data_IF_826519759100
#
_entry.id   IF_826519759100
#
_cell.length_a   1.000
_cell.length_b   1.000
_cell.length_c   1.000
_cell.angle_alpha   90.00
_cell.angle_beta   90.00
_cell.angle_gamma   90.00
#
_symmetry.space_group_name_H-M   'P 1'
#
loop_
_entity.id
_entity.type
_entity.pdbx_description
1 polymer ?
#
# COMPACT_ATOMS: atom_id res chain seq x y z
N UNK A 1 -39.82 -3.69 3.32
CA UNK A 1 -39.92 -4.20 4.62
C UNK A 1 -40.37 -5.55 5.01
N UNK A 2 -39.92 -6.45 4.91
CA UNK A 2 -39.87 -7.72 5.00
C UNK A 2 -38.34 -8.62 4.24
N UNK A 3 -37.94 -9.62 5.17
CA UNK A 3 -36.90 -9.65 4.37
C UNK A 3 -35.79 -11.73 4.69
N UNK A 4 -35.37 -11.94 3.15
CA UNK A 4 -34.69 -13.30 3.99
C UNK A 4 -34.02 -13.74 2.68
N UNK A 5 -32.54 -14.01 2.22
CA UNK A 5 -32.63 -15.08 0.67
C UNK A 5 -31.19 -15.81 0.88
N UNK A 6 -31.71 -17.38 0.12
CA UNK A 6 -31.08 -18.54 0.54
C UNK A 6 -30.47 -19.46 -0.16
N UNK A 7 -28.98 -19.74 -0.33
CA UNK A 7 -28.79 -21.27 -1.03
C UNK A 7 -28.74 -21.69 -2.51
N UNK A 8 -27.86 -22.65 -3.21
CA UNK A 8 -26.43 -23.38 -2.68
C UNK A 8 -26.10 -23.94 -3.55
N UNK A 9 -26.15 -24.10 -4.58
CA UNK A 9 -25.22 -24.27 -6.06
C UNK A 9 -26.21 -23.92 -7.78
N UNK A 10 -25.81 -23.23 -8.26
CA UNK A 10 -25.24 -23.20 -10.26
C UNK A 10 -25.97 -21.99 -11.26
N UNK A 11 -24.85 -21.58 -12.06
CA UNK A 11 -24.71 -20.97 -13.21
C UNK A 11 -25.56 -19.79 -14.04
N UNK A 12 -25.17 -18.73 -14.61
CA UNK A 12 -26.25 -18.26 -15.38
C UNK A 12 -25.56 -16.90 -16.33
N UNK A 13 -26.26 -16.28 -17.29
CA UNK A 13 -25.74 -15.57 -18.11
C UNK A 13 -25.71 -14.12 -18.30
N UNK A 14 -26.86 -13.45 -17.52
CA UNK A 14 -27.18 -11.65 -18.03
C UNK A 14 -27.70 -11.27 -16.78
N UNK A 15 -27.65 -10.50 -15.71
CA UNK A 15 -28.86 -9.84 -14.67
C UNK A 15 -29.07 -8.16 -14.41
N UNK A 16 -29.89 -7.56 -14.26
CA UNK A 16 -30.11 -6.00 -14.20
C UNK A 16 -30.89 -5.77 -12.88
N UNK A 17 -30.68 -4.69 -12.22
CA UNK A 17 -31.76 -3.79 -11.07
C UNK A 17 -31.29 -2.37 -11.02
N UNK A 18 -32.41 -1.83 -9.95
CA UNK A 18 -32.28 -0.32 -10.16
C UNK A 18 -33.24 0.31 -8.70
N UNK A 19 -32.49 0.89 -7.54
CA UNK A 19 -33.49 1.12 -6.30
C UNK A 19 -34.19 0.17 -5.53
N UNK A 20 -33.28 -0.10 -4.36
CA UNK A 20 -34.02 -0.39 -2.97
C UNK A 20 -33.62 -1.05 -1.83
N UNK A 21 -33.27 -0.63 -0.66
CA UNK A 21 -32.57 -1.33 0.88
C UNK A 21 -33.63 -2.75 1.23
N UNK A 22 -32.79 -3.89 1.85
CA UNK A 22 -33.15 -4.94 2.25
C UNK A 22 -32.54 -5.74 4.08
N UNK A 23 -32.79 -6.81 4.00
CA UNK A 23 -32.44 -7.30 5.14
C UNK A 23 -31.31 -8.99 5.57
N UNK A 24 -31.51 -9.30 4.28
CA UNK A 24 -30.40 -10.51 4.59
C UNK A 24 -30.64 -11.30 3.58
N UNK A 25 -28.84 -11.79 3.29
CA UNK A 25 -28.62 -12.59 1.48
C UNK A 25 -27.43 -14.22 1.60
N UNK A 26 -27.79 -15.07 1.09
CA UNK A 26 -26.90 -16.36 1.33
C UNK A 26 -26.57 -17.22 0.28
N UNK A 27 -25.70 -17.43 -0.20
CA UNK A 27 -25.49 -18.77 -1.40
C UNK A 27 -24.05 -19.40 -1.65
N UNK A 28 -24.17 -20.62 -2.19
CA UNK A 28 -23.11 -21.30 -2.19
C UNK A 28 -23.11 -21.83 -3.99
N UNK A 29 -21.46 -22.53 -4.25
CA UNK A 29 -21.50 -22.82 -5.81
C UNK A 29 -22.02 -22.14 -6.93
N UNK A 30 -22.24 -20.82 -7.50
CA UNK A 30 -22.80 -20.39 -8.49
C UNK A 30 -21.87 -19.33 -9.94
N UNK A 31 -22.41 -19.62 -11.10
CA UNK A 31 -21.42 -19.20 -11.80
C UNK A 31 -22.43 -17.63 -12.71
N UNK A 32 -22.02 -16.39 -12.96
CA UNK A 32 -22.73 -15.75 -13.70
C UNK A 32 -21.93 -14.94 -15.19
N UNK A 33 -22.80 -14.54 -16.21
CA UNK A 33 -21.56 -13.99 -17.50
C UNK A 33 -22.08 -12.57 -17.31
N UNK A 34 -22.81 -11.85 -16.82
CA UNK A 34 -23.31 -10.15 -17.11
C UNK A 34 -24.18 -9.34 -16.03
N UNK A 35 -23.94 -8.48 -14.84
CA UNK A 35 -24.77 -8.07 -14.19
C UNK A 35 -24.65 -6.67 -13.46
N UNK A 36 -25.80 -5.81 -13.19
CA UNK A 36 -25.76 -4.57 -12.96
C UNK A 36 -26.73 -3.97 -11.53
N UNK A 37 -26.56 -3.08 -10.58
CA UNK A 37 -27.38 -2.22 -10.07
C UNK A 37 -27.38 -1.29 -9.29
N UNK A 38 -28.42 -0.51 -8.17
CA UNK A 38 -27.96 0.25 -7.78
C UNK A 38 -28.89 0.58 -6.39
N UNK A 39 -28.98 1.03 -5.15
CA UNK A 39 -29.01 0.85 -3.93
C UNK A 39 -29.72 -0.67 -3.33
N UNK A 40 -29.70 -0.98 -1.77
CA UNK A 40 -28.92 -0.30 -0.84
C UNK A 40 -29.03 -1.98 -0.02
N UNK A 41 -27.88 -2.14 1.00
CA UNK A 41 -28.01 -3.59 1.69
C UNK A 41 -27.85 -3.62 3.15
N UNK A 42 -27.86 -4.84 4.24
CA UNK A 42 -27.67 -4.56 5.13
C UNK A 42 -27.27 -6.19 6.00
N UNK A 43 -27.35 -7.28 5.33
CA UNK A 43 -26.53 -8.18 5.64
C UNK A 43 -27.08 -9.71 4.46
N UNK A 44 -25.30 -10.29 4.27
CA UNK A 44 -25.20 -10.85 2.91
C UNK A 44 -24.64 -11.78 2.60
N UNK A 45 -24.04 -13.25 2.93
CA UNK A 45 -22.94 -14.51 2.85
C UNK A 45 -22.78 -14.96 1.15
N UNK A 46 -21.53 -15.49 0.78
CA UNK A 46 -21.80 -16.13 -0.83
C UNK A 46 -20.33 -17.13 -0.39
N UNK A 47 -20.42 -18.23 -1.05
CA UNK A 47 -19.68 -19.42 -1.00
C UNK A 47 -19.31 -19.59 -2.67
N UNK A 48 -18.58 -19.88 -3.15
CA UNK A 48 -17.92 -20.53 -4.48
C UNK A 48 -18.66 -19.71 -5.60
N UNK A 49 -18.23 -18.71 -5.94
CA UNK A 49 -19.23 -17.68 -7.02
C UNK A 49 -18.19 -17.65 -8.14
N UNK A 50 -18.30 -17.84 -9.33
CA UNK A 50 -17.58 -17.04 -10.26
C UNK A 50 -18.74 -16.04 -11.42
N UNK A 51 -18.31 -14.62 -11.44
CA UNK A 51 -18.53 -13.48 -12.26
C UNK A 51 -18.21 -13.43 -13.55
N UNK A 52 -18.33 -13.15 -14.46
CA UNK A 52 -17.53 -12.67 -15.38
C UNK A 52 -17.92 -11.64 -16.18
N UNK A 53 -19.19 -10.67 -16.21
CA UNK A 53 -19.01 -9.55 -16.04
C UNK A 53 -20.02 -8.77 -14.84
N UNK A 54 -19.64 -7.57 -14.51
CA UNK A 54 -20.60 -7.17 -13.48
C UNK A 54 -20.15 -5.08 -13.78
N UNK A 55 -21.42 -4.46 -12.97
CA UNK A 55 -21.30 -3.28 -12.90
C UNK A 55 -22.49 -2.17 -12.29
N UNK A 56 -21.82 -1.59 -11.02
CA UNK A 56 -23.01 -1.07 -9.85
C UNK A 56 -22.38 0.28 -9.80
N UNK A 57 -23.41 1.34 -9.65
CA UNK A 57 -23.99 2.41 -9.37
C UNK A 57 -24.42 3.05 -8.05
N UNK A 58 -24.03 3.49 -7.17
CA UNK A 58 -24.58 4.03 -5.63
C UNK A 58 -25.05 3.11 -4.95
N UNK A 59 -24.54 2.35 -4.23
CA UNK A 59 -25.02 1.27 -2.85
C UNK A 59 -24.42 1.09 -1.77
N UNK A 60 -25.25 1.20 -0.94
CA UNK A 60 -24.68 1.04 0.16
C UNK A 60 -24.72 -0.38 1.37
N UNK A 61 -23.79 -0.66 2.12
CA UNK A 61 -24.17 -1.98 2.45
C UNK A 61 -23.39 -2.13 3.99
N UNK A 62 -24.05 -3.27 4.56
CA UNK A 62 -24.13 -2.92 5.86
C UNK A 62 -23.04 -4.40 6.82
N UNK A 63 -23.19 -5.35 5.87
CA UNK A 63 -23.02 -6.75 6.85
C UNK A 63 -22.59 -7.20 5.72
N UNK A 64 -21.33 -7.74 4.51
CA UNK A 64 -21.07 -8.52 4.62
C UNK A 64 -19.89 -9.91 4.45
N UNK A 65 -20.21 -11.27 4.21
CA UNK A 65 -19.35 -12.53 4.35
C UNK A 65 -19.19 -13.39 2.67
N UNK A 66 -17.91 -13.33 2.10
CA UNK A 66 -16.81 -14.58 0.95
C UNK A 66 -16.87 -15.19 1.28
N UNK A 67 -16.91 -16.55 0.80
CA UNK A 67 -15.71 -17.38 1.13
C UNK A 67 -15.48 -17.47 -0.56
N UNK A 68 -15.30 -18.27 -0.70
CA UNK A 68 -14.63 -18.43 -2.62
C UNK A 68 -15.21 -17.53 -3.44
N UNK A 69 -14.46 -16.57 -4.19
CA UNK A 69 -15.68 -15.91 -5.49
C UNK A 69 -14.16 -15.57 -6.02
N UNK A 70 -14.51 -15.78 -7.82
CA UNK A 70 -13.38 -14.92 -8.34
C UNK A 70 -14.50 -14.18 -9.52
N UNK A 71 -14.39 -12.96 -10.06
CA UNK A 71 -14.96 -12.18 -10.95
C UNK A 71 -13.66 -12.05 -12.27
N UNK A 72 -14.22 -12.00 -13.18
CA UNK A 72 -13.14 -12.10 -14.48
C UNK A 72 -13.48 -10.35 -14.90
N UNK A 73 -14.55 -9.84 -14.73
CA UNK A 73 -14.77 -8.42 -15.28
C UNK A 73 -15.57 -7.89 -14.26
N UNK A 74 -15.13 -6.53 -13.82
CA UNK A 74 -16.31 -5.71 -12.81
C UNK A 74 -15.95 -4.23 -12.64
N UNK A 75 -17.07 -3.12 -12.82
CA UNK A 75 -16.75 -2.17 -12.83
C UNK A 75 -17.90 -1.61 -11.30
N UNK A 76 -17.46 -0.83 -10.95
CA UNK A 76 -18.08 0.00 -9.64
C UNK A 76 -17.62 1.49 -9.87
N UNK A 77 -18.75 2.04 -9.60
CA UNK A 77 -19.21 3.47 -9.58
C UNK A 77 -19.15 3.99 -8.71
N UNK A 78 -19.87 3.97 -7.58
CA UNK A 78 -19.80 4.38 -6.19
C UNK A 78 -20.73 3.43 -5.38
N UNK A 79 -19.46 3.09 -4.19
CA UNK A 79 -20.42 2.01 -3.35
C UNK A 79 -19.26 2.69 -1.90
N UNK A 80 -20.35 2.18 -0.99
CA UNK A 80 -20.33 2.42 0.54
C UNK A 80 -20.48 1.14 1.55
N UNK A 81 -19.61 0.37 2.08
CA UNK A 81 -19.47 -0.64 2.59
C UNK A 81 -18.81 -0.47 4.08
N UNK A 82 -19.75 -0.79 5.30
CA UNK A 82 -19.65 -0.51 6.69
C UNK A 82 -19.03 -1.21 7.06
N UNK A 83 -19.65 -2.32 6.84
CA UNK A 83 -18.69 -3.90 7.33
C UNK A 83 -18.29 -5.13 6.26
N UNK A 84 -17.27 -5.57 5.62
CA UNK A 84 -17.49 -6.75 4.81
C UNK A 84 -16.11 -7.90 5.86
N UNK A 85 -16.69 -9.22 5.18
CA UNK A 85 -15.33 -10.08 5.52
C UNK A 85 -15.34 -10.91 4.27
N UNK A 86 -13.64 -11.04 3.92
CA UNK A 86 -13.64 -11.82 2.64
C UNK A 86 -12.47 -13.01 2.70
N UNK A 87 -12.96 -14.24 2.58
CA UNK A 87 -12.47 -15.28 2.59
C UNK A 87 -10.90 -15.47 1.81
N UNK A 88 -11.45 -16.11 0.76
CA UNK A 88 -10.91 -16.40 -0.40
C UNK A 88 -10.82 -15.55 -1.79
N UNK A 89 -10.46 -14.29 -2.56
CA UNK A 89 -11.23 -13.85 -3.25
C UNK A 89 -10.32 -14.19 -4.69
N UNK A 90 -10.54 -13.81 -5.83
CA UNK A 90 -10.13 -13.67 -6.99
C UNK A 90 -10.48 -12.69 -8.21
N UNK A 91 -9.77 -11.60 -8.31
CA UNK A 91 -10.51 -10.75 -9.50
C UNK A 91 -9.74 -10.61 -10.40
N UNK A 92 -9.85 -10.43 -11.72
CA UNK A 92 -9.19 -10.40 -12.52
C UNK A 92 -9.19 -8.73 -13.29
N UNK A 93 -9.70 -8.40 -13.95
CA UNK A 93 -10.10 -7.23 -14.51
C UNK A 93 -11.37 -6.33 -13.79
N UNK A 94 -10.41 -5.39 -12.86
CA UNK A 94 -11.99 -4.53 -12.15
C UNK A 94 -11.53 -2.62 -12.84
N UNK A 95 -12.69 -1.59 -12.48
CA UNK A 95 -12.57 -0.45 -12.23
C UNK A 95 -13.46 -0.12 -11.41
N UNK A 96 -12.61 0.55 -10.29
CA UNK A 96 -13.66 1.51 -9.40
C UNK A 96 -13.56 2.52 -9.55
N UNK A 97 -14.42 3.16 -9.66
CA UNK A 97 -14.91 5.08 -9.67
C UNK A 97 -14.81 5.74 -8.38
N UNK A 98 -15.53 5.51 -7.48
CA UNK A 98 -15.61 6.06 -5.94
C UNK A 98 -15.84 4.42 -5.33
N UNK A 99 -14.96 4.21 -4.15
CA UNK A 99 -15.66 3.51 -3.18
C UNK A 99 -14.98 4.19 -2.07
N UNK A 100 -16.09 4.18 -0.80
CA UNK A 100 -15.81 3.97 0.74
C UNK A 100 -16.32 2.70 1.66
N UNK A 101 -15.35 2.40 2.30
CA UNK A 101 -15.10 1.40 3.36
C UNK A 101 -14.72 1.71 4.81
N UNK A 102 -15.50 1.43 5.56
CA UNK A 102 -15.51 2.00 7.14
C UNK A 102 -14.89 0.53 7.87
N UNK A 103 -15.37 -0.62 7.74
CA UNK A 103 -14.37 -1.98 8.14
C UNK A 103 -14.15 -2.73 7.44
N UNK A 104 -13.29 -3.31 6.93
CA UNK A 104 -13.18 -4.73 6.28
C UNK A 104 -12.25 -5.60 7.04
N UNK A 105 -12.70 -7.03 7.05
CA UNK A 105 -11.53 -8.18 6.80
C UNK A 105 -11.03 -8.66 5.64
N UNK A 106 -9.55 -9.37 5.27
CA UNK A 106 -9.85 -9.38 3.75
C UNK A 106 -8.88 -10.63 4.56
N UNK A 107 -8.85 -11.99 4.34
CA UNK A 107 -8.16 -13.41 4.38
C UNK A 107 -7.06 -13.53 3.20
N UNK A 108 -7.47 -14.09 2.45
CA UNK A 108 -6.49 -14.00 1.04
C UNK A 108 -7.42 -13.47 -0.13
N UNK A 109 -6.64 -12.87 -1.05
CA UNK A 109 -6.55 -11.76 -2.31
C UNK A 109 -6.15 -12.16 -3.20
N UNK A 110 -6.19 -12.45 -4.60
CA UNK A 110 -5.51 -12.05 -5.80
C UNK A 110 -6.37 -11.03 -6.71
N UNK A 111 -5.71 -10.15 -7.10
CA UNK A 111 -5.67 -8.90 -7.88
C UNK A 111 -5.34 -8.59 -8.87
N UNK A 112 -5.10 -9.40 -10.25
CA UNK A 112 -5.02 -9.16 -11.86
C UNK A 112 -4.17 -8.11 -12.13
N UNK A 113 -5.72 -7.61 -12.74
CA UNK A 113 -5.38 -6.58 -13.71
C UNK A 113 -6.43 -4.90 -13.29
N UNK A 114 -5.85 -4.26 -11.84
CA UNK A 114 -6.90 -3.35 -11.48
C UNK A 114 -7.04 -1.63 -12.20
N UNK A 115 -7.79 -0.91 -11.43
CA UNK A 115 -8.05 0.72 -11.71
C UNK A 115 -8.73 0.81 -10.60
N UNK A 116 -8.40 1.60 -9.63
CA UNK A 116 -8.96 2.51 -8.27
C UNK A 116 -9.18 3.84 -8.96
N UNK A 117 -9.87 4.44 -9.39
CA UNK A 117 -9.92 6.07 -9.29
C UNK A 117 -10.10 7.13 -8.13
N UNK A 118 -11.25 6.95 -7.20
CA UNK A 118 -10.98 7.28 -5.61
C UNK A 118 -11.63 5.96 -4.62
N UNK A 119 -10.57 6.54 -4.05
CA UNK A 119 -11.25 5.26 -2.64
C UNK A 119 -10.85 5.93 -1.19
N UNK A 120 -11.67 5.42 -0.38
CA UNK A 120 -11.65 5.48 1.14
C UNK A 120 -11.81 4.91 1.77
N UNK A 121 -11.06 4.46 2.49
CA UNK A 121 -10.74 2.97 3.69
C UNK A 121 -10.56 3.90 5.13
N UNK A 122 -11.24 3.37 6.23
CA UNK A 122 -11.29 3.78 7.25
C UNK A 122 -10.38 2.73 8.08
N UNK A 123 -10.82 1.38 8.06
CA UNK A 123 -10.80 0.40 9.18
C UNK A 123 -10.12 -0.72 8.03
N UNK A 124 -8.88 -0.97 8.14
CA UNK A 124 -9.21 -2.47 7.43
C UNK A 124 -7.58 -3.40 7.22
N UNK A 125 -8.51 -4.80 7.60
CA UNK A 125 -7.30 -5.99 8.14
C UNK A 125 -7.05 -6.40 6.66
N UNK A 126 -6.09 -6.86 6.17
CA UNK A 126 -5.78 -7.80 5.37
C UNK A 126 -4.57 -9.02 5.72
N UNK A 127 -4.98 -10.00 5.79
CA UNK A 127 -3.76 -11.28 6.39
C UNK A 127 -3.13 -11.58 5.15
N UNK A 128 -3.36 -12.53 3.67
CA UNK A 128 -2.67 -12.39 2.30
C UNK A 128 -3.28 -11.50 1.77
N UNK A 129 -2.31 -11.14 0.72
CA UNK A 129 -2.98 -9.82 -0.41
C UNK A 129 -1.89 -9.92 -1.41
N UNK A 130 -2.41 -10.50 -2.58
CA UNK A 130 -1.18 -10.45 -4.21
C UNK A 130 -1.97 -9.70 -4.94
N UNK A 131 -1.22 -9.02 -5.61
CA UNK A 131 -1.22 -7.69 -6.36
C UNK A 131 -0.74 -7.56 -7.69
N UNK A 132 -1.19 -8.13 -9.43
CA UNK A 132 -0.28 -7.83 -10.38
C UNK A 132 -0.10 -6.81 -10.69
N UNK A 133 -0.93 -6.26 -11.45
CA UNK A 133 -0.71 -4.77 -12.02
C UNK A 133 -1.90 -4.08 -11.38
N UNK A 134 -1.78 -3.09 -11.05
CA UNK A 134 -2.32 -2.00 -9.95
C UNK A 134 -2.39 -0.80 -10.79
N UNK A 135 -3.18 0.00 -11.00
CA UNK A 135 -3.46 1.69 -11.03
C UNK A 135 -3.90 2.07 -10.00
N UNK A 136 -3.58 2.96 -8.94
CA UNK A 136 -4.66 4.20 -8.13
C UNK A 136 -4.13 5.67 -7.90
N UNK A 137 -5.36 5.94 -8.41
CA UNK A 137 -5.69 7.28 -8.74
C UNK A 137 -5.30 8.20 -7.68
N UNK A 138 -6.75 8.57 -6.76
CA UNK A 138 -6.88 9.21 -5.52
C UNK A 138 -7.39 8.27 -4.56
N UNK A 139 -6.69 8.06 -3.52
CA UNK A 139 -6.49 7.04 -2.28
C UNK A 139 -6.34 7.55 -0.95
N UNK A 140 -7.29 7.49 0.08
CA UNK A 140 -7.19 7.39 1.62
C UNK A 140 -7.28 6.68 2.74
N UNK A 141 -6.31 6.47 3.32
CA UNK A 141 -6.68 5.25 4.12
C UNK A 141 -6.20 5.63 5.68
N UNK A 142 -7.34 5.43 6.55
CA UNK A 142 -6.80 6.05 8.02
C UNK A 142 -6.30 4.47 8.41
N UNK A 143 -6.65 3.64 8.98
CA UNK A 143 -6.19 2.70 9.80
C UNK A 143 -6.11 0.95 8.85
N UNK A 144 -4.61 0.53 8.50
CA UNK A 144 -4.99 -0.32 7.90
C UNK A 144 -3.81 -1.28 8.72
N UNK A 145 -3.42 -2.66 8.81
CA UNK A 145 -2.90 -3.77 9.19
C UNK A 145 -2.90 -5.02 7.92
N UNK A 146 -1.43 -4.77 7.18
CA UNK A 146 -1.36 -5.74 6.27
C UNK A 146 -0.33 -6.94 7.06
N UNK A 147 -1.17 -8.23 7.22
CA UNK A 147 0.22 -9.49 7.50
C UNK A 147 1.11 -9.55 6.63
N UNK A 148 0.82 -10.10 5.49
CA UNK A 148 1.70 -10.54 4.38
C UNK A 148 1.20 -9.87 3.08
N UNK A 149 1.74 -9.34 2.41
CA UNK A 149 1.17 -9.10 1.30
C UNK A 149 2.52 -8.66 -0.16
N UNK A 150 1.79 -9.23 -1.09
CA UNK A 150 2.85 -8.97 -2.95
C UNK A 150 2.51 -8.21 -3.48
N UNK A 151 3.47 -7.43 -4.06
CA UNK A 151 2.86 -6.05 -4.98
C UNK A 151 3.95 -6.61 -6.07
N UNK A 152 3.40 -6.76 -7.29
CA UNK A 152 3.95 -6.99 -8.44
C UNK A 152 4.73 -5.49 -9.30
N UNK A 153 3.62 -5.47 -10.16
CA UNK A 153 3.65 -3.61 -10.93
C UNK A 153 2.71 -2.97 -10.31
N UNK A 154 3.01 -2.09 -9.92
CA UNK A 154 2.01 -0.83 -8.87
C UNK A 154 2.52 0.46 -9.26
N UNK A 155 0.91 0.94 -9.80
CA UNK A 155 1.39 2.86 -9.91
C UNK A 155 0.25 3.30 -9.01
N UNK A 156 0.97 4.21 -7.90
CA UNK A 156 0.23 5.00 -6.85
C UNK A 156 0.07 6.79 -7.46
N UNK A 157 -0.64 7.13 -7.96
CA UNK A 157 -0.77 8.26 -8.57
C UNK A 157 -0.66 9.57 -7.00
N UNK A 158 -1.85 9.73 -6.42
CA UNK A 158 -2.13 10.94 -5.04
C UNK A 158 -2.58 9.84 -4.12
N UNK A 159 -1.97 9.64 -2.83
CA UNK A 159 -1.96 8.91 -1.85
C UNK A 159 -1.47 9.68 -0.37
N UNK A 160 -2.80 9.32 0.23
CA UNK A 160 -2.63 9.50 1.90
C UNK A 160 -2.84 8.75 2.88
N UNK A 161 -2.06 7.93 3.30
CA UNK A 161 -1.69 7.45 5.11
C UNK A 161 -1.94 8.13 5.71
N UNK A 162 -3.08 7.66 6.55
CA UNK A 162 -2.73 8.03 8.28
C UNK A 162 -1.70 6.95 9.46
N UNK A 163 -2.58 6.03 9.53
CA UNK A 163 -1.77 4.92 10.37
C UNK A 163 -1.45 3.83 9.50
N UNK A 164 -0.52 3.31 9.14
CA UNK A 164 -0.27 1.53 8.49
C UNK A 164 0.41 0.57 9.46
N UNK A 165 0.33 -0.30 9.87
CA UNK A 165 1.29 -1.64 9.72
C UNK A 165 1.39 -2.34 8.75
N UNK A 166 2.86 -2.43 8.36
CA UNK A 166 2.98 -4.00 7.36
C UNK A 166 3.64 -4.71 8.21
N UNK A 167 3.56 -6.22 8.06
CA UNK A 167 4.10 -7.01 8.66
C UNK A 167 4.82 -7.54 7.74
N UNK A 168 4.74 -8.31 6.86
CA UNK A 168 5.39 -9.02 5.80
C UNK A 168 5.63 -8.33 4.52
N UNK A 169 5.85 -7.26 3.75
CA UNK A 169 5.93 -7.44 2.39
C UNK A 169 6.81 -7.44 1.60
N UNK A 170 6.71 -7.73 0.32
CA UNK A 170 7.57 -7.83 -0.83
C UNK A 170 6.97 -7.19 -1.96
N UNK A 171 7.87 -5.68 -2.62
CA UNK A 171 7.44 -4.71 -3.90
C UNK A 171 8.41 -5.80 -4.72
N UNK A 172 8.19 -5.96 -5.80
CA UNK A 172 8.56 -6.09 -7.05
C UNK A 172 9.23 -4.41 -7.78
N UNK A 173 8.03 -3.98 -8.57
CA UNK A 173 8.00 -2.71 -9.28
C UNK A 173 6.93 -1.64 -8.95
N UNK A 174 7.76 -0.63 -7.87
CA UNK A 174 6.04 0.16 -7.57
C UNK A 174 6.52 1.75 -7.44
N UNK A 175 5.81 2.44 -8.40
CA UNK A 175 5.70 3.87 -8.69
C UNK A 175 5.09 4.65 -7.53
N UNK A 176 5.68 5.68 -6.68
CA UNK A 176 4.64 6.85 -6.37
C UNK A 176 4.86 7.89 -6.54
N UNK A 177 3.69 8.71 -7.05
CA UNK A 177 3.85 9.98 -8.02
C UNK A 177 3.79 11.06 -6.64
N UNK A 178 2.47 11.34 -6.34
CA UNK A 178 2.52 12.06 -5.05
C UNK A 178 2.07 11.70 -4.10
N UNK A 179 2.78 11.57 -2.41
CA UNK A 179 2.07 10.44 -1.23
C UNK A 179 2.54 11.23 -0.40
N UNK A 180 1.66 10.71 0.73
CA UNK A 180 1.93 11.63 1.82
C UNK A 180 1.37 10.22 3.05
N UNK A 181 2.81 10.35 4.14
CA UNK A 181 2.57 9.26 4.78
C UNK A 181 2.78 9.74 6.17
N UNK A 182 1.64 9.80 7.56
CA UNK A 182 1.76 10.29 8.40
C UNK A 182 2.37 9.30 9.92
N UNK A 183 1.94 8.12 9.85
CA UNK A 183 2.35 7.40 10.79
C UNK A 183 2.29 5.63 10.07
N UNK A 184 4.16 4.93 10.02
CA UNK A 184 4.10 3.86 9.32
C UNK A 184 4.96 2.81 9.84
N UNK A 185 4.53 2.34 9.92
CA UNK A 185 5.37 0.95 10.80
C UNK A 185 5.66 -0.43 9.69
N UNK A 186 6.94 -1.19 9.58
CA UNK A 186 7.27 -2.18 8.59
C UNK A 186 8.02 -3.04 9.68
N UNK A 187 7.37 -4.30 9.53
CA UNK A 187 8.32 -5.56 10.33
C UNK A 187 9.28 -5.81 9.44
N UNK A 188 9.23 -6.49 8.41
CA UNK A 188 9.91 -7.04 7.72
C UNK A 188 9.34 -7.33 6.01
N UNK A 189 10.65 -6.17 5.39
CA UNK A 189 10.26 -5.63 4.03
C UNK A 189 11.47 -6.01 2.72
N UNK A 190 10.86 -6.64 1.55
CA UNK A 190 11.79 -6.55 0.59
C UNK A 190 11.18 -5.46 -0.99
N UNK A 191 11.79 -4.44 -0.78
CA UNK A 191 11.80 -3.74 -2.20
C UNK A 191 12.98 -3.74 -3.22
N UNK A 192 12.67 -4.47 -4.26
CA UNK A 192 13.03 -4.95 -5.46
C UNK A 192 13.27 -3.65 -6.15
N UNK A 193 12.50 -2.86 -6.99
CA UNK A 193 12.84 -1.94 -7.76
C UNK A 193 11.86 -0.94 -7.11
N UNK A 194 12.11 0.49 -6.74
CA UNK A 194 10.77 1.79 -5.91
C UNK A 194 11.16 2.72 -6.85
N UNK A 195 10.22 3.80 -7.27
CA UNK A 195 10.09 4.94 -7.91
C UNK A 195 9.48 5.94 -6.94
N UNK A 196 9.92 6.81 -6.43
CA UNK A 196 9.12 7.99 -5.13
C UNK A 196 9.42 9.37 -5.92
N UNK A 197 8.44 10.07 -6.75
CA UNK A 197 8.18 11.31 -7.30
C UNK A 197 8.61 12.18 -6.39
N UNK A 198 6.74 12.60 -5.39
CA UNK A 198 7.36 13.43 -4.56
C UNK A 198 6.12 12.83 -3.13
N UNK A 199 7.21 12.57 -2.24
CA UNK A 199 6.71 11.89 -0.94
C UNK A 199 7.17 12.96 0.69
N UNK A 200 6.06 12.65 1.36
CA UNK A 200 6.07 13.47 2.63
C UNK A 200 5.80 12.47 3.54
N UNK A 201 6.99 11.83 4.57
CA UNK A 201 6.70 11.25 5.55
C UNK A 201 7.44 12.19 6.64
N UNK A 202 5.88 11.85 7.82
CA UNK A 202 5.85 12.08 9.39
C UNK A 202 6.93 11.18 10.16
N UNK A 203 6.34 9.93 10.30
CA UNK A 203 6.90 9.05 11.49
C UNK A 203 7.14 7.56 10.78
N UNK A 204 8.62 7.31 10.20
CA UNK A 204 8.43 6.22 9.77
C UNK A 204 9.30 5.31 10.50
N UNK A 205 8.94 3.64 11.28
CA UNK A 205 9.42 2.71 11.62
C UNK A 205 9.92 1.82 10.93
N UNK A 206 11.19 1.03 10.42
CA UNK A 206 11.36 0.15 9.70
C UNK A 206 12.35 -0.84 10.70
N UNK A 207 11.84 -2.00 10.84
CA UNK A 207 12.90 -2.72 11.61
C UNK A 207 13.68 -3.71 10.88
N UNK A 208 13.16 -4.81 9.72
CA UNK A 208 14.01 -5.05 9.12
C UNK A 208 13.78 -5.82 7.21
N UNK A 209 14.98 -4.26 6.22
CA UNK A 209 14.53 -4.18 5.43
C UNK A 209 15.54 -4.46 4.33
N UNK A 210 15.53 -5.28 3.35
CA UNK A 210 16.35 -5.06 2.07
C UNK A 210 15.97 -3.96 1.44
N UNK A 211 16.61 -3.51 0.45
CA UNK A 211 16.37 -2.04 -0.60
C UNK A 211 17.06 -2.49 -1.52
N UNK A 212 16.90 -2.92 -2.61
CA UNK A 212 17.61 -3.60 -3.80
C UNK A 212 17.90 -2.17 -4.84
N UNK A 213 16.84 -1.55 -5.25
CA UNK A 213 17.11 0.03 -6.27
C UNK A 213 16.09 1.01 -5.49
N UNK A 214 16.46 1.95 -5.34
CA UNK A 214 15.03 3.03 -4.57
C UNK A 214 15.55 4.50 -5.41
N UNK A 215 15.05 5.24 -6.39
CA UNK A 215 15.09 6.73 -6.52
C UNK A 215 14.30 7.42 -6.06
N UNK A 216 14.24 8.16 -5.32
CA UNK A 216 13.99 9.23 -4.38
C UNK A 216 14.39 10.78 -5.49
N UNK A 217 12.86 11.13 -5.92
CA UNK A 217 13.09 12.74 -6.95
C UNK A 217 13.14 13.85 -5.76
N UNK A 218 12.00 14.00 -5.54
CA UNK A 218 11.84 15.00 -4.40
C UNK A 218 11.28 14.34 -3.03
N UNK A 219 12.04 14.47 -1.42
CA UNK A 219 11.49 13.59 -0.28
C UNK A 219 11.80 14.42 0.97
N UNK A 220 10.60 14.73 1.17
CA UNK A 220 10.75 14.81 3.13
C UNK A 220 10.47 14.07 3.80
N UNK A 221 11.94 13.64 5.21
CA UNK A 221 11.18 12.56 6.02
C UNK A 221 11.53 13.60 7.46
N UNK A 222 10.54 13.59 8.28
CA UNK A 222 10.49 14.20 9.38
C UNK A 222 11.31 13.40 10.20
N UNK A 223 10.66 12.51 10.72
CA UNK A 223 11.23 11.43 11.52
C UNK A 223 11.34 9.76 11.22
N UNK A 224 12.68 9.65 11.13
CA UNK A 224 12.99 8.14 10.54
C UNK A 224 13.88 7.23 11.56
N UNK A 225 13.40 5.90 11.54
CA UNK A 225 14.09 5.02 12.68
C UNK A 225 14.49 3.59 11.51
N UNK A 226 15.33 3.28 11.51
CA UNK A 226 15.89 2.03 10.77
C UNK A 226 16.78 1.00 11.75
N UNK A 227 16.64 -0.04 11.99
CA UNK A 227 16.66 -0.81 12.71
C UNK A 227 18.07 -2.18 11.93
N UNK A 228 17.23 -2.65 11.48
CA UNK A 228 18.22 -4.08 10.56
C UNK A 228 18.38 -3.86 9.57
N UNK A 229 18.55 -3.15 8.39
CA UNK A 229 18.71 -2.40 6.78
C UNK A 229 19.65 -2.95 5.93
N UNK A 230 19.71 -3.20 5.19
CA UNK A 230 20.56 -3.52 3.72
C UNK A 230 19.81 -2.80 2.63
N UNK A 231 20.80 -1.26 2.26
CA UNK A 231 20.72 -0.93 0.98
C UNK A 231 21.55 -1.39 -0.19
N UNK A 232 21.27 -1.57 -0.98
CA UNK A 232 21.84 -1.88 -2.72
C UNK A 232 22.41 -0.75 -3.07
N UNK A 233 21.72 -0.69 -4.16
CA UNK A 233 21.71 0.87 -4.55
C UNK A 233 20.52 1.97 -4.42
N UNK A 234 20.71 3.27 -3.56
CA UNK A 234 19.91 3.57 -3.79
C UNK A 234 20.19 5.58 -4.27
N UNK A 235 19.51 6.50 -4.59
CA UNK A 235 19.42 7.28 -5.48
C UNK A 235 18.35 8.60 -4.93
N UNK A 236 18.84 9.96 -4.42
CA UNK A 236 18.30 10.95 -4.13
C UNK A 236 18.12 12.21 -4.87
N UNK A 237 17.36 12.95 -5.62
CA UNK A 237 18.11 13.94 -5.70
C UNK A 237 17.82 15.15 -5.45
N UNK A 238 16.91 15.33 -4.24
CA UNK A 238 16.42 15.79 -3.64
C UNK A 238 16.03 15.51 -2.41
N UNK A 239 16.30 15.91 -1.05
CA UNK A 239 16.07 15.50 0.06
C UNK A 239 16.47 16.21 1.19
N UNK A 240 15.27 15.80 2.14
CA UNK A 240 15.53 16.81 3.17
C UNK A 240 15.00 15.70 4.46
N UNK A 241 15.83 15.60 5.20
CA UNK A 241 15.83 14.95 6.53
C UNK A 241 15.80 15.73 7.65
N UNK A 242 14.85 15.88 8.89
CA UNK A 242 15.10 16.52 9.67
C UNK A 242 15.66 15.64 11.13
N UNK A 243 15.32 14.60 11.49
CA UNK A 243 15.59 13.72 12.67
C UNK A 243 15.74 11.92 11.59
N UNK A 244 17.15 11.65 11.83
CA UNK A 244 17.03 9.87 11.39
C UNK A 244 18.17 8.93 11.94
N UNK A 245 17.81 8.10 12.75
CA UNK A 245 18.38 7.51 13.63
C UNK A 245 18.27 5.86 12.97
N UNK A 246 19.68 5.43 12.59
CA UNK A 246 19.83 4.18 12.05
C UNK A 246 21.16 3.34 13.28
N UNK A 247 20.42 2.10 13.14
CA UNK A 247 21.13 0.98 14.21
C UNK A 247 22.00 0.18 13.66
N UNK A 248 21.84 -0.60 13.09
CA UNK A 248 22.34 -1.82 12.07
C UNK A 248 22.49 -1.59 10.95
N UNK A 249 23.10 -1.27 10.12
CA UNK A 249 22.78 -0.63 8.74
C UNK A 249 23.71 -1.01 7.52
N UNK A 250 24.12 -1.56 6.26
CA UNK A 250 24.52 -1.40 5.48
C UNK A 250 24.56 -1.08 4.22
N UNK A 251 25.14 0.16 3.95
CA UNK A 251 24.93 0.51 2.26
C UNK A 251 25.84 0.28 1.40
N UNK A 252 25.21 -0.41 0.48
CA UNK A 252 26.50 -1.38 -0.78
C UNK A 252 26.94 0.60 -1.93
N UNK A 253 25.59 0.99 -2.41
CA UNK A 253 25.90 2.17 -3.07
C UNK A 253 24.98 3.47 -2.84
N UNK A 254 24.85 4.52 -2.65
CA UNK A 254 24.21 5.65 -2.11
C UNK A 254 24.96 6.95 -2.62
N UNK A 255 23.27 7.82 -3.52
CA UNK A 255 23.50 8.62 -4.06
C UNK A 255 22.93 9.69 -3.40
N UNK A 256 23.46 11.21 -3.20
CA UNK A 256 22.88 12.17 -3.12
C UNK A 256 23.12 13.28 -4.12
N UNK A 257 22.48 13.69 -4.58
CA UNK A 257 22.48 14.96 -5.36
C UNK A 257 22.63 16.37 -4.80
N UNK A 258 21.28 16.50 -4.48
CA UNK A 258 21.10 17.72 -3.26
C UNK A 258 20.49 17.30 -2.07
N UNK A 259 20.74 17.77 -1.00
CA UNK A 259 20.66 17.08 0.17
C UNK A 259 20.60 17.87 1.78
N UNK A 260 19.67 17.74 2.53
CA UNK A 260 19.38 18.73 3.95
C UNK A 260 19.17 17.51 5.19
N UNK A 261 20.35 17.95 5.93
CA UNK A 261 20.32 16.39 7.24
C UNK A 261 20.06 17.32 8.19
N UNK A 262 19.20 17.48 9.31
CA UNK A 262 19.33 18.49 10.33
C UNK A 262 20.24 17.75 11.51
N UNK A 263 19.36 16.23 11.35
CA UNK A 263 19.78 15.57 12.74
C UNK A 263 20.39 13.99 12.49
N UNK A 264 20.93 13.38 12.35
CA UNK A 264 21.26 12.10 11.94
C UNK A 264 22.38 11.43 13.13
N UNK A 265 21.94 10.16 13.64
CA UNK A 265 22.59 9.43 14.14
C UNK A 265 22.46 8.32 13.68
N UNK A 266 24.43 7.35 13.94
CA UNK A 266 24.61 6.34 13.47
C UNK A 266 25.16 5.44 14.22
N UNK A 267 25.00 4.23 14.53
CA UNK A 267 25.18 3.48 15.57
C UNK A 267 26.26 2.32 15.16
N UNK A 268 25.86 1.71 14.62
CA UNK A 268 26.93 0.12 14.07
C UNK A 268 26.13 0.45 12.27
N UNK A 269 27.04 1.17 11.38
CA UNK A 269 26.77 1.27 10.03
C UNK A 269 28.05 1.14 9.14
N UNK A 270 27.74 0.56 7.90
CA UNK A 270 28.82 0.19 6.83
C UNK A 270 28.59 0.88 6.02
N UNK A 271 29.27 1.69 5.44
CA UNK A 271 29.29 2.55 4.06
C UNK A 271 30.11 1.90 2.75
N UNK A 272 29.77 1.17 1.66
CA UNK A 272 30.92 1.07 0.71
C UNK A 272 31.13 2.22 -0.15
N UNK A 273 30.30 2.41 -1.14
CA UNK A 273 30.36 3.70 -1.74
C UNK A 273 29.61 4.69 -1.25
N UNK A 274 29.69 5.84 -1.07
CA UNK A 274 28.98 6.91 -1.07
C UNK A 274 29.51 8.30 -2.15
N UNK A 275 28.29 8.77 -3.08
CA UNK A 275 28.21 9.99 -2.73
C UNK A 275 27.78 10.73 -3.22
N UNK A 276 28.44 12.11 -2.44
CA UNK A 276 27.99 13.37 -1.99
C UNK A 276 27.70 14.33 -2.85
N UNK A 277 26.74 15.26 -4.17
CA UNK A 277 27.30 16.10 -4.75
C UNK A 277 26.99 17.61 -4.37
N UNK A 278 25.77 17.78 -3.67
CA UNK A 278 25.39 19.27 -3.17
C UNK A 278 24.78 19.03 -1.45
N UNK A 279 25.55 18.73 -0.41
CA UNK A 279 24.57 18.61 0.59
C UNK A 279 25.28 19.15 1.82
N UNK A 280 24.28 19.31 3.10
CA UNK A 280 24.18 20.46 4.21
C UNK A 280 23.92 19.31 5.88
N UNK A 281 25.16 18.96 6.27
CA UNK A 281 24.48 18.43 7.55
C UNK A 281 24.61 19.27 9.03
N UNK A 282 23.40 19.63 9.34
CA UNK A 282 24.11 20.27 10.77
C UNK A 282 24.47 19.82 12.15
N UNK A 283 23.98 18.42 12.40
CA UNK A 283 24.33 17.93 13.08
C UNK A 283 24.53 16.40 13.21
N UNK A 284 25.83 15.52 13.20
CA UNK A 284 25.87 14.05 12.76
C UNK A 284 26.33 13.58 14.25
N UNK A 285 26.16 12.44 14.50
CA UNK A 285 26.19 11.76 15.56
C UNK A 285 26.49 10.27 14.93
N UNK A 286 28.14 9.83 14.95
CA UNK A 286 28.17 8.74 15.01
C UNK A 286 29.33 8.31 15.83
N UNK A 287 28.87 6.56 16.38
CA UNK A 287 29.03 5.69 16.86
C UNK A 287 30.27 4.77 16.40
N UNK A 288 29.78 3.56 16.01
CA UNK A 288 30.74 2.76 15.09
C UNK A 288 30.23 2.78 13.50
N UNK A 289 31.56 3.86 12.77
CA UNK A 289 30.93 3.43 11.53
C UNK A 289 32.10 3.09 10.75
N UNK A 290 32.02 2.40 9.30
CA UNK A 290 32.91 2.57 8.77
C UNK A 290 32.66 2.71 7.05
N UNK A 291 33.67 3.71 6.52
CA UNK A 291 33.35 3.92 5.24
C UNK A 291 34.86 3.40 4.02
N UNK A 292 34.40 2.84 3.19
CA UNK A 292 35.63 1.89 2.55
C UNK A 292 35.58 3.56 1.11
N UNK A 293 34.59 3.66 0.66
CA UNK A 293 34.67 4.96 -0.19
C UNK A 293 33.87 5.81 0.02
N UNK A 294 34.22 6.95 -0.20
CA UNK A 294 33.04 8.63 -0.27
C UNK A 294 33.81 9.19 -1.06
N UNK A 295 32.94 10.11 -1.96
CA UNK A 295 32.94 10.91 -3.25
C UNK A 295 32.79 12.25 -2.67
N UNK A 296 32.74 13.13 -2.45
CA UNK A 296 32.60 14.79 -2.10
C UNK A 296 32.65 15.55 -3.22
N UNK A 297 31.76 16.37 -3.80
CA UNK A 297 31.92 17.38 -4.59
C UNK A 297 31.92 18.40 -3.42
N UNK A 298 30.93 18.67 -2.88
CA UNK A 298 30.49 19.88 -2.07
C UNK A 298 29.47 19.45 -1.33
N UNK A 299 30.46 19.74 0.13
CA UNK A 299 30.29 19.44 1.51
C UNK A 299 29.80 20.65 2.31
N UNK A 300 29.05 20.77 3.12
CA UNK A 300 28.94 21.47 4.56
C UNK A 300 28.91 20.90 5.90
N UNK A 301 29.43 20.59 6.77
CA UNK A 301 28.95 20.48 8.02
C UNK A 301 29.04 21.53 8.90
N UNK A 302 27.98 21.04 10.03
CA UNK A 302 28.27 22.65 11.04
C UNK A 302 28.45 22.21 12.40
N UNK A 303 27.92 20.43 12.98
CA UNK A 303 28.58 20.09 13.72
C UNK A 303 28.21 18.47 13.34
N UNK A 304 29.97 17.86 14.52
CA UNK A 304 30.04 16.25 14.12
C UNK A 304 30.66 15.80 15.27
N UNK A 305 30.02 14.44 15.69
CA UNK A 305 30.59 13.88 17.08
C UNK A 305 30.53 12.46 17.16
N UNK A 306 31.81 12.13 17.40
CA UNK A 306 32.35 10.74 17.45
C UNK A 306 32.91 10.67 19.07
#
# INVERSE_FOLDING_TARGET
MFCEIIFYEFIFYEFIFYEIIVCEIIFYEVIFYDIIFYDIFYEIIFCEVIFYMIIFYEVLFYMIIFYEVIFYKVIFYKVIFYKVIFCEIIFCEIIFCEIIFYTIIFYEIIFCEIIFCEIIFYEVMFYEIMFYEVIFYEVIFYEIIFCEIIFYEVIFYEIIFYEIIFNEVIFYEVIFCETIFYEVIFYEVIFYEVIFYKVIFYEVIFYKVIFCEIIFCEIIFYTVIFYEIIFCEIIFYEVIFFEVIFFEVMFYEIMFYEGIFCEVVFYEVIFYEVIFCEVIFCEIIFYDVIFCEVIFYKIIFYEVIF
#
